data_IF_961350233345
#
_entry.id   IF_961350233345
#
_cell.length_a   1.000
_cell.length_b   1.000
_cell.length_c   1.000
_cell.angle_alpha   90.00
_cell.angle_beta   90.00
_cell.angle_gamma   90.00
#
_symmetry.space_group_name_H-M   'P 1'
#
loop_
_entity.id
_entity.type
_entity.pdbx_description
1 polymer ?
#
# COMPACT_ATOMS: atom_id res chain seq x y z
N UNK A 1 -17.04 -48.04 25.33
CA UNK A 1 -15.41 -47.92 25.04
C UNK A 1 -15.27 -47.06 23.51
N UNK A 2 -15.97 -48.13 23.05
CA UNK A 2 -16.10 -47.46 21.54
C UNK A 2 -16.92 -46.30 21.24
N UNK A 3 -17.87 -45.38 21.77
CA UNK A 3 -18.18 -44.13 21.45
C UNK A 3 -17.41 -43.23 21.86
N UNK A 4 -16.26 -43.46 22.78
CA UNK A 4 -15.37 -42.35 23.30
C UNK A 4 -13.97 -42.11 22.37
N UNK A 5 -13.76 -42.99 21.87
CA UNK A 5 -13.15 -43.35 20.46
C UNK A 5 -13.74 -42.87 19.60
N UNK A 6 -14.82 -42.65 18.72
CA UNK A 6 -15.67 -41.77 17.74
C UNK A 6 -15.26 -40.06 18.31
N UNK A 7 -15.86 -39.45 19.47
CA UNK A 7 -15.85 -38.74 19.71
C UNK A 7 -14.18 -37.93 20.00
N UNK A 8 -13.39 -38.33 20.20
CA UNK A 8 -11.79 -38.25 20.08
C UNK A 8 -11.50 -38.22 19.04
N UNK A 9 -12.18 -38.50 17.94
CA UNK A 9 -11.22 -38.76 16.78
C UNK A 9 -12.15 -37.78 15.67
N UNK A 10 -13.35 -37.27 16.41
CA UNK A 10 -14.35 -36.24 15.58
C UNK A 10 -13.46 -35.14 15.73
N UNK A 11 -12.95 -34.94 17.56
CA UNK A 11 -12.61 -33.74 17.63
C UNK A 11 -11.25 -33.25 17.07
N UNK A 12 -10.62 -34.72 17.26
CA UNK A 12 -9.02 -34.23 16.12
C UNK A 12 -9.64 -33.42 14.45
N UNK A 13 -10.56 -34.24 14.42
CA UNK A 13 -11.07 -34.11 12.72
C UNK A 13 -10.90 -32.42 12.60
N UNK A 14 -12.24 -32.36 13.36
CA UNK A 14 -12.64 -30.78 13.75
C UNK A 14 -11.66 -30.06 14.08
N UNK A 15 -10.62 -30.02 14.60
CA UNK A 15 -9.76 -29.27 15.38
C UNK A 15 -8.44 -29.01 13.71
N UNK A 16 -8.16 -29.89 13.19
CA UNK A 16 -7.63 -30.09 11.95
C UNK A 16 -8.43 -29.41 10.57
N UNK A 17 -9.45 -29.34 10.33
CA UNK A 17 -9.88 -28.31 9.69
C UNK A 17 -10.38 -27.39 9.78
N UNK A 18 -10.66 -26.85 11.37
CA UNK A 18 -10.38 -25.18 11.73
C UNK A 18 -8.84 -24.88 11.62
N UNK A 19 -7.81 -25.59 12.43
CA UNK A 19 -6.75 -24.75 12.27
C UNK A 19 -6.13 -25.14 10.15
N UNK A 20 -6.60 -25.33 9.22
CA UNK A 20 -6.29 -25.96 8.02
C UNK A 20 -7.28 -24.01 7.49
N UNK A 21 -8.45 -23.91 7.88
CA UNK A 21 -8.74 -23.16 7.40
C UNK A 21 -8.37 -21.56 7.90
N UNK A 22 -8.16 -21.40 8.97
CA UNK A 22 -7.03 -21.00 9.46
C UNK A 22 -5.70 -20.19 8.73
N UNK A 23 -5.15 -21.32 8.42
CA UNK A 23 -3.86 -21.45 7.64
C UNK A 23 -3.92 -20.84 6.28
N UNK A 24 -5.34 -21.19 5.78
CA UNK A 24 -5.64 -21.16 4.32
C UNK A 24 -6.15 -19.60 3.99
N UNK A 25 -6.94 -18.80 5.40
CA UNK A 25 -6.96 -17.18 5.48
C UNK A 25 -6.17 -16.51 5.27
N UNK A 26 -5.29 -16.79 6.14
CA UNK A 26 -3.61 -16.44 6.44
C UNK A 26 -2.83 -16.35 5.29
N UNK A 27 -2.72 -17.43 4.20
CA UNK A 27 -2.49 -17.19 3.12
C UNK A 27 -2.95 -16.16 2.22
N UNK A 28 -4.50 -16.50 2.09
CA UNK A 28 -5.28 -15.59 0.75
C UNK A 28 -5.11 -14.25 1.40
N UNK A 29 -5.01 -13.69 2.71
CA UNK A 29 -5.02 -12.76 3.37
C UNK A 29 -3.06 -11.84 2.54
N UNK A 30 -2.25 -12.65 3.08
CA UNK A 30 -0.84 -12.62 2.11
C UNK A 30 -1.08 -12.01 1.07
N UNK A 31 -1.61 -12.82 -0.11
CA UNK A 31 -1.93 -12.91 -1.24
C UNK A 31 -2.21 -11.84 -1.76
N UNK A 32 -3.38 -11.30 -0.99
CA UNK A 32 -4.23 -9.94 -1.17
C UNK A 32 -3.69 -8.89 -1.50
N UNK A 33 -2.70 -9.12 0.23
CA UNK A 33 -1.71 -7.79 0.70
C UNK A 33 -0.67 -7.31 0.06
N UNK A 34 0.07 -8.72 -1.14
CA UNK A 34 1.04 -8.46 -2.22
C UNK A 34 0.15 -7.94 -3.33
N UNK A 35 -0.60 -8.63 -3.81
CA UNK A 35 -1.46 -7.85 -4.92
C UNK A 35 -1.78 -6.88 -4.98
N UNK A 36 -1.98 -6.17 -3.86
CA UNK A 36 -2.90 -4.53 -3.38
C UNK A 36 -1.31 -3.71 -3.38
N UNK A 37 -0.11 -4.17 -2.48
CA UNK A 37 1.09 -3.80 -3.01
C UNK A 37 1.47 -3.25 -3.90
N UNK A 38 1.56 -4.34 -5.21
CA UNK A 38 2.14 -4.18 -6.60
C UNK A 38 1.35 -3.08 -7.18
N UNK A 39 -0.18 -3.68 -6.96
CA UNK A 39 -0.75 -2.46 -7.17
C UNK A 39 -0.69 -0.65 -7.21
N UNK A 40 -0.61 -0.55 -6.19
CA UNK A 40 -0.60 0.69 -5.39
C UNK A 40 0.84 1.15 -6.00
N UNK A 41 2.33 0.32 -5.83
CA UNK A 41 2.97 0.44 -6.34
C UNK A 41 3.24 1.28 -8.07
N UNK A 42 2.86 0.51 -8.66
CA UNK A 42 2.73 0.45 -9.97
C UNK A 42 1.88 1.94 -10.12
N UNK A 43 0.26 2.26 -9.34
CA UNK A 43 -0.13 3.31 -9.25
C UNK A 43 0.97 4.38 -9.45
N UNK A 44 1.71 4.53 -8.31
CA UNK A 44 2.59 5.65 -7.74
C UNK A 44 3.64 6.01 -9.14
N UNK A 45 4.00 5.21 -9.32
CA UNK A 45 4.72 4.62 -10.36
C UNK A 45 4.46 5.30 -12.03
N UNK A 46 3.40 4.93 -12.06
CA UNK A 46 2.62 5.54 -13.19
C UNK A 46 1.99 7.08 -13.17
N UNK A 47 1.63 7.12 -12.10
CA UNK A 47 1.69 9.16 -11.80
C UNK A 47 2.56 9.94 -11.80
N UNK A 48 3.98 8.92 -11.49
CA UNK A 48 5.10 9.73 -11.67
C UNK A 48 5.85 9.95 -12.82
N UNK A 49 5.55 8.88 -13.88
CA UNK A 49 6.11 8.64 -14.85
C UNK A 49 5.06 9.62 -15.97
N UNK A 50 3.56 10.00 -15.86
CA UNK A 50 3.07 10.94 -16.40
C UNK A 50 3.82 12.46 -15.94
N UNK A 51 4.21 12.85 -14.59
CA UNK A 51 4.69 14.12 -14.07
C UNK A 51 6.00 14.60 -14.80
N UNK A 52 6.90 13.14 -14.98
CA UNK A 52 7.83 13.78 -15.55
C UNK A 52 7.85 13.78 -17.13
N UNK A 53 7.16 13.15 -18.04
CA UNK A 53 6.75 13.24 -19.26
C UNK A 53 5.94 14.88 -19.40
N UNK A 54 5.33 15.44 -18.58
CA UNK A 54 4.24 16.39 -18.64
C UNK A 54 5.33 17.57 -18.44
N UNK A 55 6.48 17.16 -17.50
CA UNK A 55 7.36 18.44 -17.21
C UNK A 55 8.76 18.15 -17.61
N UNK A 56 8.62 17.70 -18.85
CA UNK A 56 9.90 17.80 -19.31
C UNK A 56 10.89 18.73 -19.91
N UNK A 57 10.24 19.81 -20.71
CA UNK A 57 10.40 21.20 -20.70
C UNK A 57 11.40 21.53 -19.58
N UNK A 58 10.52 21.87 -18.58
CA UNK A 58 10.71 22.41 -17.29
C UNK A 58 12.14 21.76 -16.84
N UNK A 59 12.01 20.45 -16.27
CA UNK A 59 13.51 19.35 -16.06
C UNK A 59 14.51 20.24 -17.10
N UNK A 60 14.39 19.83 -18.58
CA UNK A 60 15.22 20.32 -19.47
C UNK A 60 16.24 21.79 -19.20
N UNK A 61 15.13 22.61 -18.87
CA UNK A 61 15.43 24.22 -18.81
C UNK A 61 16.15 24.19 -17.40
N UNK A 62 15.74 23.36 -16.35
CA UNK A 62 16.30 23.66 -15.00
C UNK A 62 18.29 22.77 -14.78
N UNK A 63 17.89 21.90 -16.00
CA UNK A 63 19.13 20.96 -15.80
C UNK A 63 20.37 22.24 -17.29
N UNK A 64 19.81 22.77 -17.62
CA UNK A 64 20.45 23.41 -18.61
C UNK A 64 20.79 24.83 -17.84
N UNK A 65 20.41 25.11 -16.68
CA UNK A 65 20.48 26.19 -16.02
C UNK A 65 21.78 25.98 -15.00
N UNK A 66 21.75 24.23 -14.80
CA UNK A 66 23.07 23.40 -13.82
C UNK A 66 22.55 22.73 -12.72
N UNK A 67 21.18 22.48 -12.47
CA UNK A 67 20.48 21.58 -12.08
C UNK A 67 21.36 20.30 -12.17
N UNK A 68 21.78 19.75 -10.82
CA UNK A 68 22.76 17.89 -10.74
C UNK A 68 21.40 17.00 -11.01
N UNK A 69 21.68 15.81 -11.75
CA UNK A 69 21.14 14.80 -11.58
C UNK A 69 20.79 14.07 -10.30
N UNK A 70 21.59 14.34 -9.37
CA UNK A 70 21.32 13.96 -7.91
C UNK A 70 19.52 14.61 -7.40
N UNK A 71 20.09 15.62 -7.83
CA UNK A 71 18.60 16.79 -7.21
C UNK A 71 17.63 16.34 -8.18
N UNK A 72 17.79 16.40 -9.00
CA UNK A 72 16.49 15.59 -10.32
C UNK A 72 15.60 14.59 -9.38
N UNK A 73 16.69 13.82 -9.26
CA UNK A 73 16.47 12.09 -8.90
C UNK A 73 16.02 12.12 -7.04
N UNK A 74 16.38 13.70 -6.44
CA UNK A 74 15.98 13.71 -4.68
C UNK A 74 14.80 14.39 -5.00
N UNK A 75 14.13 15.14 -5.85
CA UNK A 75 12.60 15.60 -6.63
C UNK A 75 11.55 14.38 -6.48
N UNK A 76 12.06 13.76 -7.59
CA UNK A 76 11.01 12.62 -7.69
C UNK A 76 10.98 11.51 -6.72
N UNK A 77 11.77 11.15 -5.86
CA UNK A 77 11.61 10.50 -4.75
C UNK A 77 11.02 10.89 -3.92
N UNK A 78 11.15 12.36 -3.79
CA UNK A 78 10.28 12.86 -2.70
C UNK A 78 8.79 13.03 -2.38
N UNK A 79 8.80 13.56 -4.33
CA UNK A 79 7.13 13.11 -4.55
C UNK A 79 6.48 12.05 -4.67
N UNK A 80 7.47 11.09 -4.62
CA UNK A 80 6.80 9.44 -4.59
C UNK A 80 6.49 9.21 -2.65
N UNK A 81 7.55 9.37 -1.62
CA UNK A 81 7.25 9.67 -0.63
C UNK A 81 5.74 10.38 -0.15
N UNK A 82 5.76 11.99 -1.09
CA UNK A 82 4.91 12.55 -0.36
C UNK A 82 3.33 11.73 -0.78
N UNK A 83 3.39 11.71 -2.37
CA UNK A 83 2.18 10.52 -2.73
C UNK A 83 1.67 9.51 -1.86
N UNK A 84 3.07 8.50 -1.75
CA UNK A 84 2.70 7.57 -0.67
C UNK A 84 1.88 7.99 0.98
N UNK A 85 2.43 8.78 1.54
CA UNK A 85 2.32 9.67 2.64
C UNK A 85 0.92 9.84 3.11
N UNK A 86 0.86 10.75 1.94
CA UNK A 86 -0.68 11.36 1.65
C UNK A 86 -1.75 10.27 1.11
N UNK A 87 -1.43 9.11 0.55
CA UNK A 87 -2.65 8.38 0.17
C UNK A 87 -2.78 7.79 1.53
N UNK A 88 -1.38 7.42 2.19
CA UNK A 88 -1.64 6.11 3.35
C UNK A 88 -2.82 7.16 4.52
N UNK A 89 -2.56 8.43 4.42
CA UNK A 89 -3.54 9.16 5.72
C UNK A 89 -4.50 9.35 5.01
N UNK A 90 -4.74 9.77 4.12
CA UNK A 90 -6.24 9.66 3.32
C UNK A 90 -7.01 7.86 3.23
N UNK A 91 -6.43 7.07 2.93
CA UNK A 91 -6.75 5.97 2.91
C UNK A 91 -6.63 5.36 4.33
N UNK A 92 -6.32 5.76 5.34
CA UNK A 92 -6.46 5.53 7.17
C UNK A 92 -7.68 6.56 7.67
N UNK A 93 -7.80 6.87 6.95
CA UNK A 93 -9.03 7.91 7.90
C UNK A 93 -10.16 7.21 6.91
N UNK A 94 -10.56 7.09 5.55
CA UNK A 94 -11.35 6.36 5.00
C UNK A 94 -11.88 5.12 5.75
N UNK A 95 -10.68 4.17 5.51
CA UNK A 95 -10.52 3.02 6.14
C UNK A 95 -11.60 3.18 7.57
N UNK A 96 -11.35 4.23 8.85
CA UNK A 96 -11.94 3.98 10.01
C UNK A 96 -13.30 4.70 9.22
N UNK A 97 -13.60 5.70 8.79
CA UNK A 97 -15.18 5.94 8.55
C UNK A 97 -15.53 4.54 8.36
N UNK A 98 -14.97 3.74 7.05
CA UNK A 98 -15.84 2.87 6.71
C UNK A 98 -16.33 1.67 7.93
N UNK A 99 -14.97 1.05 8.38
CA UNK A 99 -15.06 0.25 9.46
C UNK A 99 -16.33 0.98 10.80
N UNK A 100 -16.37 2.13 10.87
CA UNK A 100 -17.24 2.37 11.69
C UNK A 100 -18.56 2.58 11.12
N UNK A 101 -18.64 2.95 9.80
CA UNK A 101 -20.39 2.96 9.27
C UNK A 101 -20.54 1.49 9.49
N UNK A 102 -19.89 0.17 8.90
CA UNK A 102 -20.55 -1.17 8.97
C UNK A 102 -20.41 -1.54 10.26
N UNK A 103 -19.92 -0.79 11.20
CA UNK A 103 -19.89 -1.90 12.72
C UNK A 103 -21.38 -1.42 13.23
N UNK A 104 -22.11 -0.04 13.15
CA UNK A 104 -23.05 0.56 13.28
C UNK A 104 -24.52 -0.04 12.55
N UNK A 105 -23.76 -0.44 11.57
CA UNK A 105 -25.33 -1.10 10.61
C UNK A 105 -25.15 -2.80 10.98
N UNK A 106 -24.33 -3.20 11.20
CA UNK A 106 -23.64 -4.78 11.47
C UNK A 106 -23.92 -4.85 13.18
N UNK A 107 -25.18 -5.15 13.53
CA UNK A 107 -24.98 -5.68 15.04
C UNK A 107 -25.66 -7.19 14.96
N UNK A 108 -25.10 -8.19 15.84
CA UNK A 108 -25.14 -9.76 16.64
C UNK A 108 -26.86 -9.31 17.14
N UNK A 109 -27.11 -10.27 17.22
CA UNK A 109 -28.68 -10.88 17.30
C UNK A 109 -28.84 -10.30 18.38
N UNK A 110 -27.59 -9.85 19.71
CA UNK A 110 -27.61 -9.42 20.66
C UNK A 110 -26.70 -7.89 20.78
N UNK A 111 -27.72 -6.82 20.28
CA UNK A 111 -27.14 -5.66 19.43
C UNK A 111 -25.65 -5.28 20.24
N UNK A 112 -24.83 -6.34 20.11
CA UNK A 112 -22.91 -5.89 19.87
C UNK A 112 -22.92 -6.08 18.82
N UNK A 113 -21.57 -4.99 18.74
CA UNK A 113 -21.08 -4.58 17.53
C UNK A 113 -19.97 -5.94 17.23
N UNK A 114 -20.04 -6.33 15.54
CA UNK A 114 -19.54 -7.55 15.19
C UNK A 114 -18.19 -7.27 15.15
N UNK A 115 -17.60 -5.70 15.44
CA UNK A 115 -16.42 -5.35 15.29
C UNK A 115 -15.88 -3.88 16.43
N UNK A 116 -15.11 -5.24 17.55
CA UNK A 116 -14.59 -4.52 18.17
C UNK A 116 -13.46 -3.03 17.76
N UNK A 117 -13.83 -1.82 17.64
CA UNK A 117 -13.08 -0.48 16.95
C UNK A 117 -11.54 -0.18 18.35
N UNK A 118 -10.24 -1.41 17.97
CA UNK A 118 -9.24 -0.66 19.16
C UNK A 118 -8.70 0.31 17.65
N UNK A 119 -9.01 1.84 17.82
CA UNK A 119 -7.91 2.41 16.60
C UNK A 119 -6.63 2.13 17.90
N UNK A 120 -5.95 1.32 17.41
CA UNK A 120 -4.35 1.73 17.49
C UNK A 120 -3.52 2.83 16.81
N UNK A 121 -3.14 3.73 16.79
CA UNK A 121 -2.22 5.01 16.37
C UNK A 121 -0.82 4.33 16.22
N UNK A 122 -0.17 3.20 16.88
CA UNK A 122 1.17 2.58 16.41
C UNK A 122 0.83 1.70 15.10
N UNK A 123 -0.77 1.49 14.77
CA UNK A 123 -0.51 0.83 13.78
C UNK A 123 -0.84 1.40 12.32
N UNK A 124 -1.33 2.27 12.63
CA UNK A 124 -1.43 4.26 11.29
C UNK A 124 -0.60 4.55 11.12
N UNK A 125 1.23 4.95 12.41
CA UNK A 125 2.15 4.59 11.96
C UNK A 125 2.86 3.71 10.88
N UNK A 126 2.70 2.15 11.91
CA UNK A 126 3.51 1.43 10.54
C UNK A 126 3.11 1.52 9.62
N UNK A 127 2.02 1.85 9.15
CA UNK A 127 1.25 1.80 7.55
C UNK A 127 1.68 3.11 6.82
N UNK A 128 2.00 4.03 7.59
CA UNK A 128 2.35 5.44 6.95
C UNK A 128 3.82 4.53 6.48
N UNK A 129 4.53 4.60 7.49
CA UNK A 129 5.58 4.83 7.47
C UNK A 129 6.05 3.62 6.14
N UNK A 130 5.51 2.66 6.12
CA UNK A 130 5.47 1.56 5.03
C UNK A 130 5.25 1.89 3.97
N UNK A 131 4.14 2.83 3.43
CA UNK A 131 3.46 3.38 3.06
C UNK A 131 4.68 4.64 2.29
N UNK A 132 5.20 5.46 3.08
CA UNK A 132 6.12 6.58 2.46
C UNK A 132 7.54 5.19 2.06
N UNK A 133 8.19 3.90 2.65
CA UNK A 133 8.74 3.06 2.08
C UNK A 133 8.86 2.96 0.50
N UNK A 134 7.41 2.32 0.36
CA UNK A 134 6.90 2.27 -0.83
C UNK A 134 6.67 2.86 -2.30
N UNK A 135 6.37 4.37 -1.63
CA UNK A 135 6.21 5.46 -2.20
C UNK A 135 7.72 5.72 -3.29
N UNK A 136 8.92 5.91 -1.98
CA UNK A 136 10.23 5.81 -2.64
C UNK A 136 10.39 5.09 -3.52
N UNK A 137 10.28 3.45 -2.92
CA UNK A 137 10.25 2.58 -4.54
C UNK A 137 9.72 2.27 -5.69
N UNK A 138 8.66 2.49 -5.56
CA UNK A 138 7.91 2.77 -7.11
C UNK A 138 8.57 4.21 -7.35
N UNK A 139 9.38 5.26 -6.75
CA UNK A 139 9.60 6.82 -7.64
C UNK A 139 10.94 6.25 -8.35
N UNK A 140 11.83 5.06 -7.92
CA UNK A 140 13.41 5.04 -8.26
C UNK A 140 13.55 4.79 -9.64
N UNK A 141 12.03 4.18 -10.42
CA UNK A 141 12.69 4.01 -11.86
C UNK A 141 12.05 5.14 -12.52
N UNK A 142 11.14 5.94 -12.45
CA UNK A 142 10.78 7.21 -12.82
C UNK A 142 11.59 8.26 -12.59
N UNK A 143 11.73 8.20 -11.37
CA UNK A 143 13.17 9.54 -11.00
C UNK A 143 14.51 9.47 -11.48
N UNK A 144 15.05 7.91 -12.27
CA UNK A 144 15.90 7.87 -12.65
C UNK A 144 16.20 7.88 -14.27
N UNK A 145 14.49 7.96 -15.09
CA UNK A 145 14.75 7.92 -16.26
C UNK A 145 14.30 9.74 -16.28
N UNK A 146 13.67 10.41 -15.18
CA UNK A 146 14.12 11.77 -15.30
C UNK A 146 14.79 12.47 -15.46
N UNK A 147 16.14 11.71 -14.32
CA UNK A 147 17.53 12.36 -13.95
C UNK A 147 18.48 11.97 -15.47
N UNK A 148 17.83 11.40 -16.35
CA UNK A 148 18.61 10.72 -17.87
C UNK A 148 18.47 11.61 -18.87
N UNK A 149 17.51 12.55 -18.47
CA UNK A 149 16.66 13.19 -19.67
C UNK A 149 17.85 13.83 -20.07
N UNK A 150 18.32 14.22 -21.74
CA UNK A 150 19.17 15.39 -22.25
C UNK A 150 18.08 16.13 -22.22
N UNK A 151 19.16 17.45 -22.19
CA UNK A 151 18.63 18.84 -21.80
C UNK A 151 18.31 18.77 -23.43
N UNK A 152 18.85 19.37 -24.60
CA UNK A 152 19.27 19.00 -25.81
C UNK A 152 18.06 18.59 -26.20
N UNK A 153 17.70 17.47 -25.93
CA UNK A 153 16.57 16.86 -26.55
C UNK A 153 15.28 17.29 -26.01
N UNK A 154 14.92 17.83 -24.70
CA UNK A 154 13.96 18.14 -24.05
C UNK A 154 13.30 19.56 -24.39
N UNK A 155 14.46 20.07 -25.29
CA UNK A 155 14.18 21.63 -25.33
C UNK A 155 13.73 21.84 -26.99
N UNK A 156 14.19 20.67 -28.07
CA UNK A 156 14.05 20.36 -29.49
C UNK A 156 12.14 19.39 -29.54
N UNK A 157 11.55 18.79 -28.76
CA UNK A 157 10.61 18.75 -28.99
C UNK A 157 9.74 18.46 -28.23
#
# INVERSE_FOLDING_TARGET
>A
RAQSGQLIESWIQTNNQIFAAIKNQDIMTLLIRFFITVVVSLGIASVLVVSVVQKRKEIGILRAVGATRRQMLSVFLLQGVIVGVGGALLGSVLGMMLVSFFSRILRNAEGQALFSLSFDFRLIGYVVAGAAVLGLIAAVLPARNAARLDPAQAIRG
#
